data_IF_260567769914
#
_entry.id   IF_260567769914
#
_cell.length_a   1.000
_cell.length_b   1.000
_cell.length_c   1.000
_cell.angle_alpha   90.00
_cell.angle_beta   90.00
_cell.angle_gamma   90.00
#
_symmetry.space_group_name_H-M   'P 1'
#
loop_
_entity.id
_entity.type
_entity.pdbx_description
1 polymer ?
#
# COMPACT_ATOMS: atom_id res chain seq x y z
N UNK A 1 -35.72 5.55 -27.00
CA UNK A 1 -34.00 6.12 -26.19
C UNK A 1 -33.93 4.96 -24.88
N UNK A 2 -33.30 4.05 -24.94
CA UNK A 2 -32.95 3.09 -24.07
C UNK A 2 -31.99 3.64 -23.04
N UNK A 3 -31.87 3.91 -22.07
CA UNK A 3 -30.91 4.53 -21.05
C UNK A 3 -29.92 3.47 -21.10
N UNK A 4 -28.55 3.42 -21.26
CA UNK A 4 -27.79 2.84 -20.24
C UNK A 4 -27.59 2.78 -19.39
N UNK A 5 -27.96 1.91 -18.52
CA UNK A 5 -27.25 1.60 -16.84
C UNK A 5 -25.62 1.10 -16.87
N UNK A 6 -25.07 2.22 -16.43
CA UNK A 6 -23.89 1.70 -16.27
C UNK A 6 -23.79 0.72 -14.65
N UNK A 7 -22.90 0.01 -15.01
CA UNK A 7 -22.66 -1.21 -13.95
C UNK A 7 -22.21 -0.74 -13.27
N UNK A 8 -22.43 -0.56 -11.71
CA UNK A 8 -21.66 -0.47 -10.69
C UNK A 8 -21.13 -1.96 -10.23
N UNK A 9 -19.76 -1.85 -10.92
CA UNK A 9 -19.28 -3.06 -10.43
C UNK A 9 -18.76 -3.30 -8.50
N UNK A 10 -19.79 -4.60 -8.39
CA UNK A 10 -19.74 -4.78 -7.31
C UNK A 10 -18.67 -5.57 -6.11
N UNK A 11 -18.09 -5.07 -5.77
CA UNK A 11 -17.06 -5.20 -4.76
C UNK A 11 -17.53 -6.35 -3.79
N UNK A 12 -17.09 -7.38 -2.95
CA UNK A 12 -17.78 -8.18 -2.78
C UNK A 12 -17.83 -7.86 -0.76
N UNK A 13 -19.27 -7.53 -0.34
CA UNK A 13 -19.68 -7.82 0.66
C UNK A 13 -18.52 -8.30 2.18
N UNK A 14 -17.49 -7.33 2.57
CA UNK A 14 -16.97 -8.25 4.03
C UNK A 14 -18.27 -8.04 4.87
N UNK A 15 -18.71 -8.94 5.77
CA UNK A 15 -19.59 -9.18 6.93
C UNK A 15 -19.45 -8.15 8.14
N UNK A 16 -17.63 -7.65 8.19
CA UNK A 16 -17.31 -7.28 9.06
C UNK A 16 -17.51 -5.60 8.90
N UNK A 17 -18.07 -4.63 8.16
CA UNK A 17 -18.01 -3.45 8.41
C UNK A 17 -17.16 -2.32 8.35
N UNK A 18 -15.62 -2.89 8.72
CA UNK A 18 -14.91 -2.31 8.75
C UNK A 18 -13.98 -2.14 7.52
N UNK A 19 -13.68 -0.84 7.20
CA UNK A 19 -13.10 -0.36 6.13
C UNK A 19 -11.80 -0.85 5.99
N UNK A 20 -11.54 -1.17 4.06
CA UNK A 20 -9.85 -1.50 4.11
C UNK A 20 -8.85 -0.64 4.81
N UNK A 21 -8.05 -1.40 5.26
CA UNK A 21 -6.31 -0.80 5.89
C UNK A 21 -5.92 -0.09 4.10
N UNK A 22 -5.95 1.05 4.23
CA UNK A 22 -4.91 1.25 3.41
C UNK A 22 -3.73 1.39 3.42
N UNK A 23 -2.82 0.75 2.93
CA UNK A 23 -0.99 0.59 3.10
C UNK A 23 -0.76 1.22 2.12
N UNK A 24 0.39 2.21 1.80
CA UNK A 24 1.17 2.34 0.69
C UNK A 24 2.45 1.41 0.79
N UNK A 25 3.00 0.71 -0.04
CA UNK A 25 3.78 -0.24 -0.76
C UNK A 25 4.75 0.29 -1.51
N UNK A 26 6.13 0.68 -1.10
CA UNK A 26 7.37 1.04 -2.03
C UNK A 26 7.89 0.72 -2.40
N UNK A 27 8.21 0.60 -3.78
CA UNK A 27 8.28 -0.67 -4.82
C UNK A 27 9.60 -0.26 -5.41
N UNK A 28 10.00 -0.96 -6.29
CA UNK A 28 11.16 -0.65 -7.20
C UNK A 28 11.07 -2.20 -8.27
N UNK A 29 11.37 -1.93 -9.86
CA UNK A 29 11.58 -2.62 -10.92
C UNK A 29 11.82 -4.02 -11.15
N UNK A 30 12.85 -3.99 -9.60
CA UNK A 30 13.70 -5.21 -9.99
C UNK A 30 14.06 -5.43 -8.23
N UNK A 31 12.73 -5.96 -7.83
CA UNK A 31 12.70 -6.12 -6.63
C UNK A 31 11.76 -7.97 -6.57
N UNK A 32 12.43 -9.11 -6.08
CA UNK A 32 11.89 -10.00 -5.70
C UNK A 32 11.04 -10.20 -4.31
N UNK A 33 11.78 -9.26 -3.57
CA UNK A 33 10.93 -9.51 -2.13
C UNK A 33 9.41 -8.95 -2.41
N UNK A 34 9.49 -7.47 -3.59
CA UNK A 34 8.30 -7.15 -3.15
C UNK A 34 6.95 -7.73 -4.01
N UNK A 35 7.59 -8.82 -4.75
CA UNK A 35 5.84 -9.32 -5.74
C UNK A 35 5.73 -10.70 -4.56
N UNK A 36 6.89 -11.35 -3.56
CA UNK A 36 6.35 -12.21 -2.21
C UNK A 36 5.63 -11.22 -1.55
N UNK A 37 6.08 -9.39 -0.95
CA UNK A 37 5.33 -9.29 0.04
C UNK A 37 4.15 -9.27 -0.67
N UNK A 38 3.80 -8.69 -1.77
CA UNK A 38 2.42 -8.40 -2.36
C UNK A 38 1.88 -9.68 -2.43
N UNK A 39 2.09 -11.14 -2.96
CA UNK A 39 1.21 -12.12 -2.78
C UNK A 39 0.80 -12.60 -1.52
N UNK A 40 1.85 -12.27 -0.52
CA UNK A 40 1.14 -12.50 0.79
C UNK A 40 0.21 -11.97 1.28
N UNK A 41 0.31 -10.63 1.32
CA UNK A 41 -0.66 -9.73 1.35
C UNK A 41 -1.93 -9.91 1.02
N UNK A 42 -2.45 -10.31 -0.33
CA UNK A 42 -3.12 -11.16 -1.03
C UNK A 42 -4.12 -12.08 -0.48
N UNK A 43 -3.29 -12.63 0.40
CA UNK A 43 -3.67 -14.01 1.02
C UNK A 43 -4.32 -14.16 2.75
N UNK A 44 -4.05 -12.44 3.11
CA UNK A 44 -5.02 -11.99 4.65
C UNK A 44 -6.54 -12.21 4.70
N UNK A 45 -6.75 -12.87 5.54
CA UNK A 45 -7.76 -12.99 5.81
C UNK A 45 -8.47 -11.18 6.33
N UNK A 46 -7.89 -10.28 5.69
CA UNK A 46 -8.06 -8.97 6.39
C UNK A 46 -8.12 -8.01 5.25
N UNK A 47 -9.19 -6.87 4.96
CA UNK A 47 -9.30 -6.28 3.61
C UNK A 47 -8.15 -5.22 3.58
N UNK A 48 -7.89 -5.32 2.86
CA UNK A 48 -6.20 -4.26 2.84
C UNK A 48 -6.50 -3.86 1.57
N UNK A 49 -6.02 -2.45 0.85
CA UNK A 49 -6.24 -1.58 0.07
C UNK A 49 -4.68 -1.56 -0.35
N UNK A 50 -3.65 -1.75 -1.21
CA UNK A 50 -2.49 -1.59 -1.02
C UNK A 50 -2.29 -0.80 -2.55
N UNK A 51 -1.73 0.60 -2.48
CA UNK A 51 -1.44 1.63 -3.23
C UNK A 51 0.35 0.94 -3.57
N UNK A 52 0.48 0.84 -4.77
CA UNK A 52 2.13 0.30 -4.85
C UNK A 52 3.00 1.60 -5.62
N UNK A 53 3.81 2.05 -5.19
CA UNK A 53 4.24 2.62 -5.73
C UNK A 53 5.73 2.81 -6.01
N UNK A 54 5.81 2.54 -7.27
CA UNK A 54 7.80 2.55 -7.70
C UNK A 54 8.45 3.65 -7.64
N UNK A 55 9.44 3.62 -7.04
CA UNK A 55 10.37 4.44 -6.53
C UNK A 55 11.18 4.98 -7.66
N UNK A 56 11.46 4.21 -9.27
CA UNK A 56 12.11 4.80 -9.97
C UNK A 56 11.32 5.14 -11.13
N UNK A 57 9.76 4.89 -10.84
CA UNK A 57 8.39 4.80 -12.28
C UNK A 57 7.85 6.04 -11.89
N UNK A 58 7.42 5.43 -10.49
CA UNK A 58 6.14 6.81 -10.56
C UNK A 58 6.36 8.31 -10.35
N UNK A 59 5.87 9.16 -10.41
CA UNK A 59 5.87 10.91 -10.65
C UNK A 59 6.25 11.43 -9.08
N UNK A 60 5.20 11.53 -8.31
CA UNK A 60 5.13 12.17 -7.35
C UNK A 60 4.24 11.63 -6.27
N UNK A 61 5.00 11.98 -4.96
CA UNK A 61 4.16 11.70 -3.45
C UNK A 61 4.25 12.87 -3.20
N UNK A 62 2.93 13.02 -2.13
CA UNK A 62 2.67 14.40 -1.30
C UNK A 62 2.35 13.97 0.18
N UNK A 63 3.60 14.42 1.09
CA UNK A 63 3.60 14.16 2.40
C UNK A 63 2.27 15.13 2.96
N UNK A 64 2.38 15.10 4.50
CA UNK A 64 1.20 15.14 5.39
C UNK A 64 1.22 16.86 5.43
N UNK A 65 2.20 17.46 4.77
CA UNK A 65 2.45 18.96 4.89
C UNK A 65 2.21 19.49 3.81
N UNK A 66 1.58 18.28 2.44
CA UNK A 66 1.55 19.41 1.36
C UNK A 66 2.52 19.26 0.56
N UNK A 67 3.86 19.07 0.51
CA UNK A 67 5.41 18.80 0.06
C UNK A 67 4.93 17.62 -1.19
N UNK A 68 5.31 18.42 -2.12
CA UNK A 68 5.59 16.78 -3.17
C UNK A 68 7.13 16.66 -3.37
N UNK A 69 7.30 15.02 -3.18
CA UNK A 69 8.20 14.52 -3.35
C UNK A 69 8.36 13.70 -4.71
N UNK A 70 10.10 13.10 -5.04
CA UNK A 70 9.80 11.67 -5.75
C UNK A 70 9.58 10.45 -5.07
N UNK A 71 8.80 9.19 -5.18
CA UNK A 71 8.94 8.74 -4.65
C UNK A 71 9.77 7.84 -3.69
N UNK A 72 11.20 8.66 -4.69
CA UNK A 72 12.81 7.91 -4.26
C UNK A 72 13.21 8.79 -2.62
N UNK A 73 12.60 9.61 -2.91
CA UNK A 73 12.96 11.29 -1.75
C UNK A 73 11.92 10.62 -0.62
N UNK A 74 10.91 10.95 -0.81
CA UNK A 74 9.53 10.29 0.17
C UNK A 74 10.12 9.23 0.99
N UNK A 75 10.84 8.48 0.39
CA UNK A 75 11.24 6.93 0.65
C UNK A 75 12.26 7.33 1.72
N UNK A 76 13.48 8.06 1.14
CA UNK A 76 14.30 8.29 2.16
C UNK A 76 14.43 9.24 3.10
N UNK A 77 13.60 10.22 2.89
CA UNK A 77 13.82 11.48 3.48
C UNK A 77 12.17 11.78 4.56
N UNK A 78 11.12 11.43 4.02
CA UNK A 78 10.03 11.41 4.77
C UNK A 78 10.10 10.23 5.72
N UNK A 79 10.18 8.90 5.00
CA UNK A 79 10.25 7.47 5.81
C UNK A 79 11.50 6.96 6.17
N UNK A 80 12.55 7.91 6.05
CA UNK A 80 13.84 6.84 6.88
C UNK A 80 13.95 5.96 6.21
N UNK A 81 13.84 5.15 5.32
CA UNK A 81 13.75 4.23 4.72
C UNK A 81 14.85 4.23 3.70
N UNK A 82 15.67 3.14 3.35
CA UNK A 82 16.72 2.86 2.35
C UNK A 82 16.63 1.30 1.90
N UNK A 83 14.87 1.00 2.05
CA UNK A 83 15.14 -0.31 1.25
C UNK A 83 13.62 -0.45 0.67
N UNK A 84 13.44 -1.41 -0.43
CA UNK A 84 12.42 -1.79 -0.71
C UNK A 84 11.62 -3.21 -0.71
N UNK A 85 10.89 -3.78 -0.35
CA UNK A 85 9.57 -3.03 0.17
C UNK A 85 9.42 -2.14 1.55
N UNK A 86 8.79 -0.79 1.15
CA UNK A 86 8.63 0.02 2.35
C UNK A 86 7.44 0.26 2.54
N UNK A 87 6.38 -0.57 3.62
CA UNK A 87 4.79 -0.15 3.84
C UNK A 87 4.49 1.18 4.94
N UNK A 88 3.82 2.06 4.54
CA UNK A 88 2.72 3.18 4.59
C UNK A 88 1.86 2.89 5.42
N UNK A 89 1.23 2.87 6.47
CA UNK A 89 0.05 2.48 7.13
C UNK A 89 -0.58 3.27 7.08
N UNK A 90 -1.88 4.00 6.68
CA UNK A 90 -3.16 5.04 7.19
C UNK A 90 -2.65 5.46 8.71
N UNK A 91 -1.83 4.59 9.82
CA UNK A 91 -1.74 4.82 11.08
C UNK A 91 -0.96 5.62 11.10
N UNK A 92 0.10 5.66 9.94
CA UNK A 92 1.21 6.38 10.13
C UNK A 92 2.57 5.30 10.57
N UNK A 93 1.71 4.23 10.45
CA UNK A 93 3.11 3.41 11.21
C UNK A 93 4.09 2.53 10.15
N UNK A 94 5.41 3.00 9.84
CA UNK A 94 6.18 2.65 8.49
C UNK A 94 6.82 1.12 9.25
N UNK A 95 6.86 -0.08 8.12
CA UNK A 95 7.38 -1.15 8.21
C UNK A 95 8.39 -1.07 7.20
N UNK A 96 9.72 -1.20 7.65
CA UNK A 96 10.99 -1.15 6.30
C UNK A 96 11.25 -2.23 6.41
N UNK A 97 11.46 -2.61 4.80
CA UNK A 97 11.94 -4.49 4.69
C UNK A 97 10.29 -5.02 4.52
N UNK A 98 10.09 -6.30 4.17
CA UNK A 98 9.09 -7.32 4.17
C UNK A 98 9.57 -8.03 5.63
N UNK A 99 8.78 -7.43 6.64
CA UNK A 99 8.54 -8.24 7.99
C UNK A 99 7.25 -8.58 8.05
N UNK A 100 6.64 -10.02 8.15
CA UNK A 100 5.32 -10.37 8.00
C UNK A 100 4.92 -9.99 9.73
N UNK A 101 5.28 -10.08 10.36
CA UNK A 101 5.08 -10.08 12.36
C UNK A 101 5.17 -8.99 12.29
N UNK A 102 5.52 -7.81 11.76
CA UNK A 102 4.88 -6.31 12.03
C UNK A 102 3.66 -5.99 11.07
N UNK A 103 3.87 -6.48 10.05
CA UNK A 103 2.34 -6.26 9.09
C UNK A 103 1.79 -6.91 9.77
N UNK A 104 1.58 -7.99 9.79
CA UNK A 104 0.14 -8.53 10.70
C UNK A 104 0.06 -8.15 12.00
N UNK A 105 0.52 -7.68 13.00
CA UNK A 105 0.88 -7.00 14.16
C UNK A 105 -0.45 -6.24 14.03
N UNK A 106 0.03 -4.79 13.06
CA UNK A 106 -0.69 -3.53 12.11
C UNK A 106 -1.89 -4.13 12.14
N UNK A 107 -2.09 -5.09 11.68
CA UNK A 107 -3.84 -5.41 10.69
C UNK A 107 -4.15 -6.35 11.85
N UNK A 108 -3.76 -6.77 13.00
CA UNK A 108 -4.37 -7.10 14.33
C UNK A 108 -4.76 -8.85 13.84
N UNK A 109 -4.05 -9.25 13.40
CA UNK A 109 -3.72 -10.63 13.01
C UNK A 109 -2.58 -11.07 14.04
#
# INVERSE_FOLDING_TARGET
MITKITEYNVSPINPRGNKPVKVKMFTKTVCPTCKIAKQQLSFLPVDVDITEINIEEDGTVVDIYGEEHTPEQYLTEVLDSMSTPTFEFESGRVVRGYNEGEIREELGL
#
